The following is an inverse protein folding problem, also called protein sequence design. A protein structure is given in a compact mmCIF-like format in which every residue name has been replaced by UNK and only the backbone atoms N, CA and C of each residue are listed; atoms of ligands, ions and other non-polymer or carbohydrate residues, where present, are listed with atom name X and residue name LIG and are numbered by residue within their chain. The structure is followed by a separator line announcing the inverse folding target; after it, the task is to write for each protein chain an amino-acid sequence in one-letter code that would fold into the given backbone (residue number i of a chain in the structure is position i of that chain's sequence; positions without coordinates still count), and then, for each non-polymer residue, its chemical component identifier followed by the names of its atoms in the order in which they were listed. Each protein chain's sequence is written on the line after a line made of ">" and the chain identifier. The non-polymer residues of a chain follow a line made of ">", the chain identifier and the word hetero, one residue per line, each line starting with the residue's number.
data_IF_688891329735
#
_entry.id   IF_688891329735
#
_cell.length_a   1.000
_cell.length_b   1.000
_cell.length_c   1.000
_cell.angle_alpha   90.00
_cell.angle_beta   90.00
_cell.angle_gamma   90.00
#
_symmetry.space_group_name_H-M   'P 1'
#
loop_
_entity.id
_entity.type
_entity.pdbx_description
1 polymer ?
#
# COMPACT_ATOMS: atom_id res chain seq x y z
N UNK A 1 -2.05 -9.50 -16.13
CA UNK A 1 -1.06 -8.38 -15.54
C UNK A 1 -1.35 -8.13 -13.70
N UNK A 2 -2.05 -8.15 -13.38
CA UNK A 2 -2.36 -7.71 -11.79
C UNK A 2 -2.19 -9.19 -11.19
N UNK A 3 -2.19 -10.46 -11.29
CA UNK A 3 -1.22 -11.48 -11.07
C UNK A 3 -0.22 -11.26 -10.64
N UNK A 4 0.79 -10.52 -11.76
CA UNK A 4 2.16 -10.60 -11.01
C UNK A 4 2.28 -9.28 -10.47
N UNK A 5 1.55 -8.31 -10.20
CA UNK A 5 1.49 -7.24 -9.83
C UNK A 5 1.44 -7.96 -8.49
N UNK A 6 0.29 -8.71 -8.05
CA UNK A 6 -0.04 -9.29 -6.74
C UNK A 6 1.76 -9.89 -6.30
N UNK A 7 1.93 -11.00 -7.15
CA UNK A 7 3.07 -11.56 -6.65
C UNK A 7 4.07 -10.51 -6.29
N UNK A 8 4.57 -9.53 -6.99
CA UNK A 8 5.64 -9.20 -6.60
C UNK A 8 5.01 -7.91 -5.32
N UNK A 9 4.38 -8.01 -4.68
CA UNK A 9 4.12 -7.00 -3.21
C UNK A 9 4.21 -8.52 -2.65
N UNK A 10 3.40 -9.53 -2.36
CA UNK A 10 3.88 -10.87 -1.65
C UNK A 10 5.06 -11.38 -1.80
N UNK A 11 5.39 -11.26 -2.77
CA UNK A 11 7.33 -11.64 -2.24
C UNK A 11 8.10 -10.75 -1.89
N UNK A 12 7.94 -9.81 -1.79
CA UNK A 12 9.25 -8.35 -1.64
C UNK A 12 8.30 -8.46 0.01
N UNK A 13 6.73 -8.29 0.53
CA UNK A 13 7.05 -8.34 1.95
C UNK A 13 6.90 -9.62 2.28
N UNK A 14 6.93 -10.99 1.55
CA UNK A 14 7.47 -12.31 2.13
C UNK A 14 9.09 -12.36 2.63
N UNK A 15 9.53 -11.96 1.52
CA UNK A 15 10.77 -11.67 1.83
C UNK A 15 11.86 -11.00 2.95
N UNK A 16 10.75 -9.97 3.12
CA UNK A 16 11.32 -8.79 4.32
C UNK A 16 11.02 -9.27 5.21
N UNK A 17 9.84 -9.99 5.58
CA UNK A 17 9.40 -10.42 6.78
C UNK A 17 10.50 -12.12 7.21
N UNK A 18 10.33 -12.76 6.24
CA UNK A 18 11.26 -13.71 6.34
C UNK A 18 13.04 -13.44 6.75
N UNK A 19 13.49 -12.58 6.20
CA UNK A 19 14.94 -11.75 6.61
C UNK A 19 14.90 -11.29 8.08
N UNK A 20 13.59 -10.33 8.34
CA UNK A 20 13.77 -9.61 9.64
C UNK A 20 13.46 -10.17 10.46
N UNK A 21 12.58 -11.63 10.52
CA UNK A 21 11.38 -11.92 11.27
C UNK A 21 10.81 -11.51 11.94
N UNK A 22 10.44 -9.98 11.71
CA UNK A 22 9.52 -9.25 12.13
C UNK A 22 8.86 -8.72 11.02
N UNK A 23 7.49 -7.99 11.21
CA UNK A 23 6.72 -7.25 10.20
C UNK A 23 7.39 -5.89 10.17
N UNK A 24 7.14 -5.39 9.00
CA UNK A 24 8.15 -3.85 8.87
C UNK A 24 6.74 -2.82 9.30
N UNK A 25 7.54 -1.35 9.58
CA UNK A 25 6.66 -0.84 10.20
C UNK A 25 5.39 0.11 8.92
N UNK A 26 5.80 -0.08 7.60
CA UNK A 26 5.54 0.32 6.75
C UNK A 26 5.80 -0.50 5.15
N UNK A 27 4.92 -0.24 4.35
CA UNK A 27 5.15 -1.31 2.95
C UNK A 27 6.19 0.04 2.07
N UNK A 28 5.56 0.87 2.10
CA UNK A 28 6.24 2.01 1.24
C UNK A 28 7.30 2.43 1.63
N UNK A 29 7.38 2.64 3.15
CA UNK A 29 8.79 3.34 4.05
C UNK A 29 10.15 2.36 3.91
N UNK A 30 9.67 0.99 3.42
CA UNK A 30 10.61 0.09 3.41
C UNK A 30 11.97 0.68 2.69
N UNK A 31 12.32 1.37 1.94
CA UNK A 31 13.15 1.88 0.54
C UNK A 31 14.04 3.06 2.04
N UNK A 32 13.53 3.34 2.93
CA UNK A 32 14.59 4.50 3.75
C UNK A 32 15.30 3.90 4.66
N UNK A 33 15.41 1.91 4.46
CA UNK A 33 16.12 1.28 5.48
C UNK A 33 17.00 0.81 4.54
N UNK A 34 17.02 1.17 3.12
CA UNK A 34 17.65 0.50 1.98
C UNK A 34 18.89 1.49 2.64
N UNK A 35 20.43 1.11 1.80
CA UNK A 35 21.64 1.78 1.07
C UNK A 35 20.95 2.66 0.47
N UNK A 36 21.75 3.84 0.27
CA UNK A 36 21.60 4.96 -0.82
C UNK A 36 22.29 4.31 -2.35
N UNK A 37 21.36 4.87 -3.52
CA UNK A 37 21.98 4.23 -4.46
C UNK A 37 20.97 3.20 -5.16
N UNK A 38 21.69 1.90 -5.94
CA UNK A 38 21.59 1.00 -6.45
C UNK A 38 20.34 0.34 -6.08
N UNK A 39 20.29 0.04 -4.41
CA UNK A 39 18.67 -0.58 -3.68
C UNK A 39 17.69 0.61 -3.63
N UNK A 40 18.01 1.68 -3.68
CA UNK A 40 16.83 2.69 -3.51
C UNK A 40 16.15 2.53 -5.65
N UNK A 41 16.73 2.58 -6.03
CA UNK A 41 16.69 2.52 -7.36
C UNK A 41 15.50 1.54 -7.81
N UNK A 42 16.17 0.29 -7.40
CA UNK A 42 15.50 -1.08 -7.48
C UNK A 42 14.38 -1.34 -6.78
N UNK A 43 14.48 -0.82 -5.75
CA UNK A 43 12.82 -1.02 -5.13
C UNK A 43 11.90 0.30 -5.56
N UNK A 44 12.23 1.44 -5.84
CA UNK A 44 11.59 2.50 -6.67
C UNK A 44 10.92 1.90 -8.08
N UNK A 45 11.86 0.75 -9.42
CA UNK A 45 11.40 0.53 -10.20
C UNK A 45 10.17 -0.84 -9.49
N UNK A 46 10.61 -1.36 -8.01
CA UNK A 46 9.24 -2.56 -7.60
C UNK A 46 8.59 -1.45 -7.73
N UNK A 47 8.55 -0.71 -6.89
CA UNK A 47 7.04 0.01 -6.56
C UNK A 47 6.08 0.70 -8.29
N UNK A 48 7.03 1.12 -9.07
CA UNK A 48 6.82 1.55 -10.75
C UNK A 48 5.50 0.18 -11.38
N UNK A 49 6.53 -0.77 -10.93
CA UNK A 49 6.08 -2.07 -11.67
C UNK A 49 5.13 -2.85 -11.23
N UNK A 50 4.82 -2.87 -9.84
CA UNK A 50 3.16 -2.85 -9.10
C UNK A 50 2.31 -2.13 -9.76
N UNK A 51 2.87 -0.98 -9.58
CA UNK A 51 1.54 0.16 -9.91
C UNK A 51 0.95 -0.31 -11.17
N UNK A 52 1.79 -0.06 -12.20
CA UNK A 52 1.88 -0.31 -13.61
C UNK A 52 0.72 -1.23 -13.91
N UNK A 53 1.26 -2.43 -13.62
CA UNK A 53 0.95 -3.53 -13.57
C UNK A 53 -0.61 -4.11 -13.34
N UNK A 54 -0.86 -3.01 -12.27
CA UNK A 54 -2.34 -3.16 -11.82
C UNK A 54 -3.18 -2.10 -12.34
N UNK A 55 -2.52 -0.58 -13.19
CA UNK A 55 -3.12 0.52 -13.28
C UNK A 55 -3.95 -0.41 -14.63
N UNK A 56 -3.92 -1.13 -15.78
CA UNK A 56 -5.50 -1.20 -16.59
C UNK A 56 -6.42 -2.16 -16.22
N UNK A 57 -6.11 -3.02 -14.75
CA UNK A 57 -6.85 -3.95 -14.29
C UNK A 57 -8.19 -2.67 -13.16
N UNK A 58 -7.37 -1.59 -12.67
CA UNK A 58 -8.12 -1.09 -11.38
C UNK A 58 -8.93 0.15 -11.83
N UNK A 59 -7.97 0.72 -13.93
CA UNK A 59 -9.24 1.88 -14.18
C UNK A 59 -10.17 0.84 -15.10
N UNK A 60 -10.09 -0.55 -15.59
CA UNK A 60 -11.15 -0.70 -16.14
C UNK A 60 -12.12 -1.37 -15.54
N UNK A 61 -11.98 -1.72 -14.20
CA UNK A 61 -13.26 -1.79 -12.80
C UNK A 61 -13.96 -1.12 -13.06
N UNK A 62 -13.28 0.55 -12.35
CA UNK A 62 -13.90 1.61 -12.75
C UNK A 62 -15.13 2.06 -13.46
N UNK A 63 -16.43 2.55 -12.81
CA UNK A 63 -17.22 3.26 -13.96
C UNK A 63 -16.40 4.46 -14.32
N UNK A 64 -16.38 4.56 -16.07
CA UNK A 64 -16.04 5.51 -16.65
C UNK A 64 -16.17 7.07 -16.59
N UNK A 65 -16.88 7.29 -15.49
CA UNK A 65 -17.06 9.12 -15.11
C UNK A 65 -15.56 9.22 -14.22
N UNK A 66 -15.55 8.00 -13.34
CA UNK A 66 -14.63 7.93 -11.98
C UNK A 66 -13.21 7.42 -12.24
N UNK A 67 -12.77 6.95 -13.89
CA UNK A 67 -11.62 6.01 -14.25
C UNK A 67 -10.66 7.36 -13.41
N UNK A 68 -10.70 8.54 -13.85
CA UNK A 68 -9.71 9.70 -13.18
C UNK A 68 -9.10 8.93 -11.63
N UNK A 69 -9.77 8.68 -10.56
CA UNK A 69 -9.55 8.39 -9.24
C UNK A 69 -8.53 7.70 -9.59
N UNK A 70 -8.65 6.16 -10.29
CA UNK A 70 -7.93 5.62 -10.35
C UNK A 70 -6.08 5.95 -10.86
N UNK A 71 -6.78 6.26 -11.96
CA UNK A 71 -5.03 7.37 -12.31
C UNK A 71 -4.33 7.97 -11.23
N UNK A 72 -5.36 9.48 -10.79
CA UNK A 72 -4.57 9.87 -9.48
C UNK A 72 -4.12 8.61 -8.58
N UNK A 73 -4.59 7.72 -8.35
CA UNK A 73 -4.23 6.51 -7.59
C UNK A 73 -2.23 6.27 -7.76
N UNK A 74 -2.65 5.64 -8.96
CA UNK A 74 -1.42 5.11 -9.62
C UNK A 74 -0.54 6.27 -9.53
N UNK A 75 -0.48 7.92 -10.07
CA UNK A 75 -0.10 8.82 -10.05
C UNK A 75 0.67 9.07 -8.80
N UNK A 76 0.12 9.02 -7.72
CA UNK A 76 0.29 8.84 -6.00
C UNK A 76 1.64 7.72 -5.75
N UNK A 77 1.22 6.94 -5.86
CA UNK A 77 1.90 5.77 -6.04
C UNK A 77 3.07 5.72 -6.86
N UNK A 78 3.00 6.15 -8.20
CA UNK A 78 4.63 6.41 -9.14
C UNK A 78 5.32 7.48 -8.72
N UNK A 79 4.85 8.39 -8.06
CA UNK A 79 5.58 9.78 -7.06
C UNK A 79 5.97 9.60 -5.77
N UNK A 80 5.40 8.48 -5.18
CA UNK A 80 5.81 8.15 -3.57
C UNK A 80 6.70 7.12 -4.23
N UNK A 81 6.79 6.69 -4.79
CA UNK A 81 7.87 5.52 -5.34
C UNK A 81 9.34 6.35 -5.39
N UNK A 82 8.71 7.34 -6.39
CA UNK A 82 10.18 8.35 -6.87
C UNK A 82 11.14 9.32 -5.93
N UNK A 83 10.00 9.68 -4.80
CA UNK A 83 10.48 10.64 -4.00
C UNK A 83 11.98 10.30 -3.11
N UNK A 84 12.45 8.87 -2.70
CA UNK A 84 13.21 8.91 -2.30
C UNK A 84 14.72 8.84 -2.98
N UNK A 85 14.60 9.01 -4.09
CA UNK A 85 15.74 8.84 -5.20
C UNK A 85 16.20 10.51 -4.52
N UNK A 86 15.14 11.41 -5.31
CA UNK A 86 15.22 12.69 -5.50
C UNK A 86 14.93 13.54 -3.75
N UNK A 87 14.45 13.07 -2.99
CA UNK A 87 14.61 13.68 -1.54
C UNK A 87 14.91 12.88 -0.19
N UNK A 88 16.35 12.77 -0.08
CA UNK A 88 16.98 11.39 0.69
C UNK A 88 16.39 11.58 2.09
N UNK A 89 16.19 12.61 2.26
CA UNK A 89 15.98 12.88 4.39
C UNK A 89 14.40 13.19 4.50
N UNK A 90 14.13 13.82 3.56
CA UNK A 90 12.65 14.20 3.51
C UNK A 90 11.20 13.25 3.36
N UNK A 91 11.04 12.92 4.54
CA UNK A 91 9.88 11.80 3.93
C UNK A 91 8.37 12.09 4.31
N UNK A 92 8.11 13.48 4.08
CA UNK A 92 7.39 14.07 4.51
C UNK A 92 6.41 14.21 3.43
N UNK A 93 7.06 14.58 1.82
CA UNK A 93 6.42 14.12 0.72
C UNK A 93 6.16 13.01 0.59
N UNK A 94 6.82 12.05 0.92
CA UNK A 94 6.54 10.39 0.28
C UNK A 94 5.30 9.97 1.76
N UNK A 95 5.56 10.33 2.60
CA UNK A 95 4.28 10.15 3.48
C UNK A 95 2.88 10.48 2.94
N UNK A 96 2.75 12.01 2.09
CA UNK A 96 1.35 12.36 1.96
C UNK A 96 1.15 11.73 0.37
N UNK A 97 1.81 11.41 -0.21
CA UNK A 97 1.74 11.07 -1.79
C UNK A 97 0.88 9.33 -1.45
N UNK A 98 2.06 8.44 -0.55
CA UNK A 98 1.54 7.29 0.21
C UNK A 98 0.24 7.27 0.53
N UNK A 99 -0.19 8.57 1.71
CA UNK A 99 -1.87 8.75 2.28
C UNK A 99 -2.80 8.82 1.36
N UNK A 100 -2.46 9.96 0.37
CA UNK A 100 -3.17 10.38 -1.02
C UNK A 100 -3.84 8.73 -1.65
N UNK A 101 -2.51 7.76 -1.75
CA UNK A 101 -2.98 7.15 -2.26
C UNK A 101 -3.92 5.58 -1.62
N UNK A 102 -3.25 5.92 -0.45
CA UNK A 102 -4.01 5.04 0.19
C UNK A 102 -6.01 5.12 0.42
N UNK A 103 -5.78 6.48 0.59
CA UNK A 103 -7.15 7.53 0.51
C UNK A 103 -8.04 7.51 -1.09
N UNK A 104 -7.41 7.93 -1.75
CA UNK A 104 -7.57 7.31 -3.58
C UNK A 104 -8.24 6.26 -3.63
N UNK A 105 -7.51 4.75 -3.55
CA UNK A 105 -7.31 3.62 -3.58
C UNK A 105 -8.58 2.89 -2.99
N UNK A 106 -9.26 3.50 -1.63
CA UNK A 106 -10.41 3.13 -1.12
C UNK A 106 -11.77 3.83 -1.34
N UNK A 107 -11.58 5.30 -2.25
CA UNK A 107 -12.51 5.78 -3.44
C UNK A 107 -12.65 4.84 -4.05
N UNK A 108 -11.85 4.27 -5.10
CA UNK A 108 -12.07 3.56 -5.99
C UNK A 108 -12.63 1.66 -5.67
N UNK A 109 -12.15 1.43 -4.58
CA UNK A 109 -12.80 0.00 -3.50
C UNK A 109 -14.25 0.67 -3.39
N UNK A 110 -14.69 1.95 -3.01
CA UNK A 110 -16.11 2.35 -2.88
C UNK A 110 -17.19 2.05 -3.59
N UNK A 111 -16.15 2.66 -5.22
CA UNK A 111 -17.04 2.87 -6.21
C UNK A 111 -17.00 1.38 -7.45
N UNK A 112 -15.97 0.79 -6.65
CA UNK A 112 -16.11 -0.89 -7.87
C UNK A 112 -16.61 -2.32 -6.74
N UNK A 113 -16.82 -1.76 -5.45
CA UNK A 113 -16.96 -3.17 -4.86
C UNK A 113 -17.07 -2.20 -3.07
N UNK A 114 -18.14 -1.77 -2.66
CA UNK A 114 -18.02 -0.97 -1.40
C UNK A 114 -17.86 -2.29 -0.62
N UNK A 115 -18.67 -3.55 -0.22
CA UNK A 115 -18.22 -4.54 0.80
C UNK A 115 -16.80 -4.87 1.39
N UNK A 116 -16.17 -5.11 0.76
CA UNK A 116 -14.23 -4.52 0.88
C UNK A 116 -13.50 -3.61 1.59
N UNK A 117 -14.74 -2.76 1.38
CA UNK A 117 -14.09 -1.40 2.63
C UNK A 117 -14.09 -2.31 4.48
N UNK A 118 -15.61 -3.37 4.42
CA UNK A 118 -15.24 -4.09 5.58
C UNK A 118 -14.31 -4.80 5.92
N UNK A 119 -13.03 -4.70 5.25
CA UNK A 119 -11.77 -5.09 5.61
C UNK A 119 -11.21 -4.14 6.51
N UNK A 120 -11.51 -2.63 6.93
CA UNK A 120 -11.31 -1.81 7.88
C UNK A 120 -11.38 -2.17 9.23
N UNK A 121 -12.71 -2.64 9.23
CA UNK A 121 -13.67 -3.44 10.62
C UNK A 121 -12.29 -3.89 11.25
N UNK A 122 -11.33 -5.03 10.56
CA UNK A 122 -10.37 -5.77 10.95
C UNK A 122 -9.13 -4.88 11.86
N UNK A 123 -9.25 -3.48 10.96
CA UNK A 123 -8.14 -2.82 11.71
C UNK A 123 -8.74 -1.75 12.89
N UNK A 124 -10.23 -1.67 13.14
CA UNK A 124 -11.00 -0.99 13.96
C UNK A 124 -10.85 -2.28 14.99
N UNK A 125 -11.27 -3.39 14.94
CA UNK A 125 -11.12 -4.14 16.03
C UNK A 125 -10.22 -4.61 16.89
N UNK A 126 -8.81 -4.94 16.04
CA UNK A 126 -7.33 -4.47 16.73
C UNK A 126 -7.18 -3.59 17.26
N UNK A 127 -7.31 -2.53 16.72
CA UNK A 127 -7.53 -1.00 17.85
C UNK A 127 -8.15 -0.77 19.13
N UNK A 128 -9.55 -1.17 18.61
CA UNK A 128 -10.48 -1.38 19.85
C UNK A 128 -9.93 -2.66 21.01
N UNK A 129 -9.75 -3.71 20.60
CA UNK A 129 -8.76 -4.58 21.76
C UNK A 129 -7.81 -4.41 22.36
N UNK A 130 -6.72 -3.66 21.36
CA UNK A 130 -5.87 -2.79 22.32
C UNK A 130 -6.02 -1.38 23.12
N UNK A 131 -6.97 -0.71 22.66
CA UNK A 131 -7.84 0.24 24.21
C UNK A 131 -8.50 -0.72 25.24
N UNK A 132 -9.27 -1.80 24.90
CA UNK A 132 -9.46 -2.21 25.83
C UNK A 132 -8.59 -2.84 26.81
N UNK A 133 -7.90 -4.00 26.73
CA UNK A 133 -6.88 -4.46 26.93
C UNK A 133 -5.65 -3.96 27.19
N UNK A 134 -5.35 -2.54 27.44
CA UNK A 134 -4.72 -1.46 28.16
C UNK A 134 -3.19 -1.74 27.33
N UNK A 135 -2.77 -2.90 26.19
CA UNK A 135 -1.76 -3.53 25.90
C UNK A 135 -1.56 -3.77 24.28
N UNK A 136 -0.98 -3.15 23.85
CA UNK A 136 -0.77 -3.37 22.67
C UNK A 136 0.76 -4.55 22.52
N UNK A 137 -0.50 -5.05 21.69
CA UNK A 137 0.84 -6.84 21.14
C UNK A 137 1.92 -6.17 20.52
N UNK A 138 3.37 -6.80 21.37
CA UNK A 138 4.41 -6.11 21.08
C UNK A 138 4.38 -6.57 19.65
N UNK A 139 3.86 -7.33 18.60
CA UNK A 139 3.93 -7.42 17.30
C UNK A 139 3.49 -6.53 16.64
N UNK A 140 2.43 -5.84 17.32
CA UNK A 140 1.90 -4.71 16.65
C UNK A 140 2.26 -3.11 17.06
N UNK A 141 3.35 -2.90 18.36
CA UNK A 141 3.53 -1.29 18.33
C UNK A 141 4.59 -1.44 16.91
N UNK A 142 3.86 -0.29 16.50
CA UNK A 142 5.00 0.99 15.00
C UNK A 142 4.24 0.32 14.37
N UNK A 143 3.49 -1.03 14.07
CA UNK A 143 3.32 -1.43 12.76
C UNK A 143 1.48 -0.84 12.08
N UNK A 144 0.72 0.35 12.90
CA UNK A 144 -0.05 0.83 12.15
C UNK A 144 -0.22 1.17 10.68
N UNK A 145 1.03 1.48 10.46
CA UNK A 145 0.78 2.46 9.24
C UNK A 145 0.91 0.63 7.98
N UNK A 146 1.71 0.07 8.33
CA UNK A 146 1.64 -1.21 7.70
C UNK A 146 0.23 -1.97 7.67
N UNK A 147 -0.32 -2.25 8.81
CA UNK A 147 -1.64 -2.89 8.43
C UNK A 147 -2.25 -1.94 7.84
N UNK A 148 -2.72 -0.37 7.89
CA UNK A 148 -3.33 0.24 7.11
C UNK A 148 -2.94 -0.13 5.50
N UNK A 149 -1.72 0.14 5.02
CA UNK A 149 -1.44 0.01 3.92
C UNK A 149 -0.95 -1.40 3.29
N UNK A 150 -1.29 -2.61 4.30
CA UNK A 150 -1.83 -3.93 3.88
C UNK A 150 -3.43 -3.97 3.37
N UNK A 151 -4.14 -3.46 4.21
CA UNK A 151 -5.72 -3.18 4.49
C UNK A 151 -6.24 -2.35 3.02
N UNK A 152 -5.58 -1.12 2.45
CA UNK A 152 -5.78 -0.77 1.26
C UNK A 152 -5.74 -1.78 0.12
N UNK A 153 -4.08 -1.96 -0.01
CA UNK A 153 -3.75 -3.14 -0.89
C UNK A 153 -5.22 -4.16 -1.19
N UNK A 154 -5.03 -4.74 0.03
CA UNK A 154 -6.56 -6.15 -0.21
C UNK A 154 -7.62 -5.71 -0.25
N UNK A 155 -7.91 -4.87 0.39
CA UNK A 155 -9.45 -4.63 -0.16
C UNK A 155 -9.50 -4.06 -2.18
N UNK A 156 -8.55 -3.11 -1.85
CA UNK A 156 -7.93 -2.84 -3.53
C UNK A 156 -7.92 -4.31 -4.80
N UNK A 157 -6.92 -5.03 -4.32
CA UNK A 157 -7.06 -6.25 -5.18
C UNK A 157 -8.31 -7.49 -5.30
N UNK A 158 -8.90 -7.51 -3.90
CA UNK A 158 -10.23 -7.84 -3.75
C UNK A 158 -11.25 -7.06 -4.75
N UNK A 159 -11.42 -5.55 -4.48
CA UNK A 159 -12.60 -4.91 -5.42
C UNK A 159 -12.30 -5.32 -6.81
N UNK A 160 -11.00 -5.39 -8.02
CA UNK A 160 -10.98 -5.56 -8.83
C UNK A 160 -11.12 -6.90 -9.23
N UNK A 161 -10.81 -8.02 -8.23
CA UNK A 161 -11.04 -9.41 -8.69
C UNK A 161 -12.25 -9.91 -9.03
N UNK A 162 -13.11 -9.20 -7.98
CA UNK A 162 -14.43 -10.07 -7.61
C UNK A 162 -15.42 -8.79 -8.00
N UNK A 163 -15.57 -8.07 -8.74
CA UNK A 163 -16.54 -6.89 -9.02
C UNK A 163 -17.58 -7.92 -10.05
#
# INVERSE_FOLDING_TARGET
>A
MLIISILLVVLNVGITIWRKRELPQSISAMVYNLPEGRSRWLWTIWLWAVSLLMAPSLIEALPTTWQFVGFLTIACLVFCAAVPIFEKENTTIHNILGAAACVLSQICVGLICPWWLLLWLLMVAVCVHALIAKEYPRWLQGKGIFIAEAVCWLSTMAAIIFH
#
